data_IF_130634090377
#
_entry.id   IF_130634090377
#
_cell.length_a   1.000
_cell.length_b   1.000
_cell.length_c   1.000
_cell.angle_alpha   90.00
_cell.angle_beta   90.00
_cell.angle_gamma   90.00
#
_symmetry.space_group_name_H-M   'P 1'
#
loop_
_entity.id
_entity.type
_entity.pdbx_description
1 polymer ?
#
# COMPACT_ATOMS: atom_id res chain seq x y z
N UNK A 1 -10.37 66.07 -13.00
CA UNK A 1 -9.87 65.96 -11.83
C UNK A 1 -8.32 64.92 -12.50
N UNK A 2 -7.22 65.99 -11.83
CA UNK A 2 -6.02 65.88 -12.50
C UNK A 2 -4.84 64.58 -11.86
N UNK A 3 -4.24 64.19 -12.69
CA UNK A 3 -3.04 63.37 -12.81
C UNK A 3 -2.18 64.03 -11.56
N UNK A 4 -0.82 63.34 -11.20
CA UNK A 4 0.48 63.62 -10.90
C UNK A 4 0.91 62.90 -10.05
N UNK A 5 1.89 61.77 -9.81
CA UNK A 5 3.40 61.71 -9.79
C UNK A 5 3.73 62.42 -8.35
N UNK A 6 4.71 61.55 -7.46
CA UNK A 6 5.95 60.80 -7.19
C UNK A 6 5.94 60.08 -5.83
N UNK A 7 7.24 59.83 -5.54
CA UNK A 7 8.12 59.28 -6.33
C UNK A 7 8.91 57.75 -5.83
N UNK A 8 10.06 57.18 -6.06
CA UNK A 8 10.71 56.34 -5.81
C UNK A 8 12.02 56.76 -5.03
N UNK A 9 12.34 56.62 -4.21
CA UNK A 9 13.88 56.58 -3.36
C UNK A 9 14.06 54.80 -2.51
N UNK A 10 14.63 54.34 -3.65
CA UNK A 10 15.88 53.28 -2.96
C UNK A 10 16.41 53.46 -1.53
N UNK A 11 16.44 53.18 -0.59
CA UNK A 11 17.48 53.02 0.24
C UNK A 11 17.92 51.35 0.45
N UNK A 12 19.21 50.71 -0.14
CA UNK A 12 19.10 49.15 -0.08
C UNK A 12 19.78 48.82 1.29
N UNK A 13 19.32 48.07 1.39
CA UNK A 13 19.61 46.65 2.44
C UNK A 13 19.95 45.55 1.54
N UNK A 14 20.85 45.31 2.10
CA UNK A 14 22.13 44.61 1.17
C UNK A 14 21.23 43.17 1.75
N UNK A 15 20.97 41.80 1.28
CA UNK A 15 20.02 40.57 1.79
C UNK A 15 20.30 39.78 0.27
N UNK A 16 21.20 38.34 0.13
CA UNK A 16 21.61 37.78 -0.74
C UNK A 16 20.38 37.11 -1.27
N UNK A 17 19.71 37.47 -2.73
CA UNK A 17 19.11 36.43 -3.35
C UNK A 17 19.43 35.31 -3.62
N UNK A 18 18.70 34.32 -2.69
CA UNK A 18 18.23 32.97 -2.62
C UNK A 18 17.66 33.38 -4.27
N UNK A 19 17.99 32.30 -4.85
CA UNK A 19 18.11 31.97 -6.56
C UNK A 19 17.11 30.70 -5.74
N UNK A 20 15.85 30.43 -5.38
CA UNK A 20 14.66 29.92 -4.88
C UNK A 20 14.40 29.12 -6.79
N UNK A 21 15.47 27.90 -7.15
CA UNK A 21 15.25 27.08 -8.30
C UNK A 21 14.33 25.87 -7.88
N UNK A 22 12.74 26.58 -8.58
CA UNK A 22 11.74 25.67 -8.62
C UNK A 22 12.22 24.05 -8.74
N UNK A 23 12.01 23.38 -7.86
CA UNK A 23 12.51 21.59 -8.03
C UNK A 23 11.16 21.44 -8.59
N UNK A 24 10.50 21.93 -9.85
CA UNK A 24 10.08 20.50 -10.44
C UNK A 24 9.59 19.52 -10.24
N UNK A 25 9.68 18.71 -9.30
CA UNK A 25 9.44 16.88 -8.99
C UNK A 25 8.57 16.40 -10.00
N UNK A 26 9.55 15.87 -11.21
CA UNK A 26 8.72 15.44 -12.22
C UNK A 26 8.84 13.84 -11.84
N UNK A 27 7.33 13.16 -11.70
CA UNK A 27 7.64 11.70 -11.53
C UNK A 27 9.16 11.05 -12.23
N UNK A 28 9.86 10.73 -11.56
CA UNK A 28 10.71 9.28 -12.16
C UNK A 28 10.56 8.16 -12.51
N UNK A 29 9.77 8.47 -13.56
CA UNK A 29 9.32 6.72 -14.54
C UNK A 29 11.05 5.95 -14.56
N UNK A 30 10.82 4.61 -13.79
CA UNK A 30 11.62 3.86 -14.11
C UNK A 30 12.56 3.54 -15.32
N UNK A 31 13.67 4.22 -15.62
CA UNK A 31 14.26 4.37 -16.96
C UNK A 31 15.35 3.01 -16.53
N UNK A 32 14.99 1.72 -17.57
CA UNK A 32 15.74 0.69 -17.62
C UNK A 32 17.47 1.10 -18.14
N UNK A 33 18.07 0.51 -17.49
CA UNK A 33 19.47 0.84 -18.28
C UNK A 33 19.64 -0.82 -18.86
N UNK A 34 19.64 -0.36 -19.94
CA UNK A 34 20.26 -1.31 -21.14
C UNK A 34 20.69 -2.61 -20.71
N UNK A 35 19.88 -3.91 -22.02
CA UNK A 35 20.16 -4.67 -22.39
C UNK A 35 20.36 -4.85 -23.61
N UNK A 36 21.58 -4.39 -24.08
CA UNK A 36 21.47 -5.16 -25.94
C UNK A 36 21.23 -6.37 -26.01
N UNK A 37 20.17 -5.68 -27.46
CA UNK A 37 19.53 -6.89 -28.02
C UNK A 37 19.95 -6.96 -29.19
N UNK A 38 21.46 -7.91 -30.12
CA UNK A 38 21.30 -8.43 -31.12
C UNK A 38 20.22 -8.11 -32.11
N UNK A 39 19.71 -7.06 -33.02
CA UNK A 39 18.54 -7.57 -33.77
C UNK A 39 19.50 -8.38 -35.08
N UNK A 40 19.41 -9.55 -35.75
CA UNK A 40 20.15 -10.01 -36.56
C UNK A 40 19.35 -9.21 -37.93
N UNK A 41 19.75 -8.83 -38.58
CA UNK A 41 19.13 -8.42 -39.75
C UNK A 41 19.01 -9.47 -40.82
N UNK A 42 17.52 -9.76 -40.99
CA UNK A 42 17.45 -10.82 -42.13
C UNK A 42 17.12 -9.79 -43.47
N UNK A 43 18.25 -10.06 -44.29
CA UNK A 43 17.87 -9.40 -45.43
C UNK A 43 17.02 -10.63 -46.44
N UNK A 44 16.03 -9.81 -47.06
CA UNK A 44 15.47 -10.84 -47.21
C UNK A 44 15.43 -11.01 -49.36
N UNK A 45 16.19 -11.97 -49.30
CA UNK A 45 16.56 -11.92 -50.81
C UNK A 45 15.32 -11.81 -51.89
N UNK A 46 14.66 -11.63 -53.09
CA UNK A 46 13.77 -11.38 -53.66
C UNK A 46 14.19 -12.11 -54.91
N UNK A 47 13.51 -13.11 -55.13
CA UNK A 47 14.00 -14.40 -55.96
C UNK A 47 12.95 -14.10 -57.28
N UNK A 48 13.56 -13.75 -57.99
CA UNK A 48 13.31 -13.12 -59.96
C UNK A 48 12.83 -14.85 -60.14
N UNK A 49 11.67 -14.52 -60.52
CA UNK A 49 11.46 -16.15 -61.13
C UNK A 49 11.97 -16.18 -62.98
N UNK A 50 12.25 -17.20 -62.89
CA UNK A 50 12.53 -17.79 -64.88
C UNK A 50 12.01 -19.61 -64.82
N UNK A 51 11.13 -19.16 -65.46
CA UNK A 51 11.13 -20.71 -66.40
C UNK A 51 11.06 -22.13 -65.96
N UNK A 52 10.22 -22.96 -65.87
CA UNK A 52 10.28 -24.87 -66.50
C UNK A 52 11.07 -25.48 -65.42
N UNK A 53 10.70 -25.93 -64.93
CA UNK A 53 11.04 -27.74 -64.54
C UNK A 53 9.56 -28.24 -63.32
N UNK A 54 9.16 -29.11 -64.07
CA UNK A 54 8.49 -30.46 -63.19
C UNK A 54 9.16 -31.53 -62.51
N UNK A 55 9.42 -31.05 -60.76
CA UNK A 55 10.74 -31.83 -60.19
C UNK A 55 9.60 -31.78 -59.27
N UNK A 56 9.41 -32.99 -58.25
CA UNK A 56 8.26 -32.79 -57.01
C UNK A 56 9.71 -31.81 -56.09
N UNK A 57 8.95 -31.07 -56.01
CA UNK A 57 9.17 -30.71 -54.03
C UNK A 57 8.03 -30.59 -53.19
N UNK A 58 8.29 -32.03 -52.84
CA UNK A 58 6.75 -32.34 -51.36
C UNK A 58 7.62 -33.22 -50.53
N UNK A 59 7.99 -32.89 -49.32
CA UNK A 59 7.93 -33.67 -48.00
C UNK A 59 8.69 -32.71 -47.07
N UNK A 60 10.07 -31.59 -47.09
CA UNK A 60 10.36 -30.81 -45.89
C UNK A 60 9.99 -29.55 -45.75
N UNK A 61 9.09 -28.94 -46.59
CA UNK A 61 8.72 -27.40 -46.81
C UNK A 61 7.54 -27.61 -46.15
N UNK A 62 6.21 -28.26 -46.50
CA UNK A 62 5.43 -29.17 -45.63
C UNK A 62 5.65 -29.26 -44.08
N UNK A 63 6.55 -29.91 -43.44
CA UNK A 63 6.83 -30.37 -42.12
C UNK A 63 7.33 -29.10 -41.49
N UNK A 64 8.14 -28.12 -42.24
CA UNK A 64 8.14 -26.80 -41.53
C UNK A 64 7.03 -25.67 -41.54
N UNK A 65 6.08 -25.54 -42.22
CA UNK A 65 4.85 -24.80 -41.91
C UNK A 65 3.71 -25.48 -41.30
N UNK A 66 3.65 -26.68 -41.14
CA UNK A 66 3.29 -27.50 -40.13
C UNK A 66 3.47 -27.36 -38.63
N UNK A 67 4.85 -27.20 -38.47
CA UNK A 67 5.21 -27.12 -37.07
C UNK A 67 5.61 -25.43 -36.81
N UNK A 68 5.85 -24.83 -37.97
CA UNK A 68 4.57 -23.38 -37.68
C UNK A 68 3.93 -22.92 -37.20
N UNK A 69 2.78 -23.77 -37.83
CA UNK A 69 1.20 -23.22 -37.75
C UNK A 69 0.99 -24.75 -36.37
N UNK A 70 1.66 -25.62 -35.51
CA UNK A 70 1.11 -25.93 -34.53
C UNK A 70 1.75 -25.21 -33.66
N UNK A 71 3.02 -24.55 -33.62
CA UNK A 71 3.68 -23.54 -32.62
C UNK A 71 2.54 -22.56 -32.28
N UNK A 72 1.93 -21.72 -33.61
CA UNK A 72 1.35 -20.89 -33.59
C UNK A 72 -0.28 -21.03 -33.21
N UNK A 73 -0.90 -22.37 -33.45
CA UNK A 73 -2.44 -22.76 -32.62
C UNK A 73 -1.94 -23.03 -31.38
N UNK A 74 -0.81 -23.66 -30.84
CA UNK A 74 -0.23 -23.67 -29.13
C UNK A 74 -0.11 -22.05 -28.60
N UNK A 75 0.66 -21.60 -28.91
CA UNK A 75 0.60 -19.70 -28.63
C UNK A 75 -0.59 -19.34 -28.30
N UNK A 76 -1.36 -19.31 -29.42
CA UNK A 76 -2.82 -18.72 -29.32
C UNK A 76 -3.86 -19.57 -28.00
N UNK A 77 -3.74 -20.49 -28.35
CA UNK A 77 -4.60 -21.56 -27.07
C UNK A 77 -3.67 -21.15 -25.81
N UNK A 78 -2.39 -20.43 -25.47
CA UNK A 78 -1.82 -20.44 -24.47
C UNK A 78 -2.54 -18.90 -24.06
N UNK A 79 -2.67 -17.92 -25.04
CA UNK A 79 -3.06 -16.56 -25.19
C UNK A 79 -4.08 -16.62 -24.52
N UNK A 80 -5.40 -17.20 -25.21
CA UNK A 80 -6.48 -17.81 -24.99
C UNK A 80 -6.92 -18.07 -23.68
N UNK A 81 -6.04 -19.03 -23.00
CA UNK A 81 -6.11 -19.48 -21.57
C UNK A 81 -5.57 -17.93 -20.52
N UNK A 82 -4.60 -17.59 -20.79
CA UNK A 82 -4.46 -16.19 -19.98
C UNK A 82 -5.10 -15.32 -19.64
N UNK A 83 -5.55 -15.15 -21.04
CA UNK A 83 -7.07 -13.94 -21.11
C UNK A 83 -8.09 -13.98 -20.56
N UNK A 84 -8.33 -15.38 -20.60
CA UNK A 84 -10.05 -16.24 -19.49
C UNK A 84 -9.24 -16.01 -17.96
N UNK A 85 -8.33 -16.18 -18.09
CA UNK A 85 -7.52 -15.84 -16.41
C UNK A 85 -7.61 -14.66 -15.90
N UNK A 86 -6.94 -13.69 -16.83
CA UNK A 86 -7.37 -12.22 -16.40
C UNK A 86 -8.62 -11.78 -16.30
N UNK A 87 -9.53 -12.63 -17.43
CA UNK A 87 -10.54 -11.90 -17.05
C UNK A 87 -11.73 -12.40 -15.73
N UNK A 88 -11.29 -13.35 -15.88
CA UNK A 88 -11.49 -14.09 -14.09
C UNK A 88 -11.12 -13.58 -12.92
N UNK A 89 -10.18 -13.00 -13.04
CA UNK A 89 -9.53 -11.88 -11.84
C UNK A 89 -9.60 -10.73 -11.73
N UNK A 90 -10.17 -10.09 -13.25
CA UNK A 90 -11.03 -8.74 -13.20
C UNK A 90 -12.05 -8.58 -12.46
N UNK A 91 -12.86 -9.56 -13.24
CA UNK A 91 -14.56 -9.97 -12.45
C UNK A 91 -14.83 -10.42 -10.76
N UNK A 92 -13.08 -10.69 -10.07
CA UNK A 92 -13.70 -11.23 -8.83
C UNK A 92 -12.80 -9.65 -8.02
N UNK A 93 -12.43 -8.76 -8.51
CA UNK A 93 -11.95 -7.75 -7.38
C UNK A 93 -12.43 -7.06 -6.57
N UNK A 94 -13.66 -7.38 -6.86
CA UNK A 94 -15.04 -6.90 -5.39
C UNK A 94 -14.23 -5.77 -4.74
N UNK A 95 -13.85 -5.50 -3.16
CA UNK A 95 -13.48 -4.75 -2.53
C UNK A 95 -12.18 -4.40 -2.66
N UNK A 96 -11.19 -4.79 -3.66
CA UNK A 96 -9.82 -4.77 -3.91
C UNK A 96 -9.33 -6.29 -3.32
N UNK A 97 -8.16 -6.61 -3.26
CA UNK A 97 -7.32 -7.42 -2.56
C UNK A 97 -6.33 -6.75 -1.97
N UNK A 98 -5.43 -7.02 -0.73
CA UNK A 98 -4.26 -6.46 -0.19
C UNK A 98 -3.80 -7.35 0.68
N UNK A 99 -2.50 -7.59 0.82
CA UNK A 99 -2.08 -8.20 1.76
C UNK A 99 -2.67 -7.68 3.31
N UNK A 100 -2.48 -8.94 4.40
CA UNK A 100 -2.32 -8.48 5.86
C UNK A 100 -1.39 -7.60 6.56
N UNK A 101 -1.64 -6.75 7.19
CA UNK A 101 -0.38 -5.66 7.42
C UNK A 101 0.01 -6.21 9.20
N UNK A 102 0.41 -6.55 9.98
CA UNK A 102 0.67 -7.34 11.19
C UNK A 102 0.65 -6.01 12.25
N UNK A 103 1.43 -4.51 11.56
CA UNK A 103 0.52 -3.35 12.53
C UNK A 103 -0.67 -3.14 12.55
N UNK A 104 -1.56 -3.49 11.59
CA UNK A 104 -3.16 -2.60 11.93
C UNK A 104 -3.52 -4.38 12.74
N UNK A 105 -3.13 -5.32 12.22
CA UNK A 105 -3.72 -6.46 12.92
C UNK A 105 -3.98 -6.64 13.99
N UNK A 106 -2.46 -5.79 14.96
CA UNK A 106 -2.27 -5.85 16.18
C UNK A 106 -2.79 -4.70 16.94
N UNK A 107 -3.44 -3.26 16.24
CA UNK A 107 -4.26 -2.46 16.56
C UNK A 107 -5.84 -3.00 16.84
N UNK A 108 -5.82 -3.82 16.00
CA UNK A 108 -7.16 -4.38 16.25
C UNK A 108 -7.62 -5.43 17.22
N UNK A 109 -6.19 -6.28 17.75
CA UNK A 109 -5.97 -7.54 18.59
C UNK A 109 -5.84 -6.65 19.82
N UNK A 110 -5.47 -5.68 19.74
CA UNK A 110 -5.80 -4.63 21.32
C UNK A 110 -7.35 -4.13 21.86
N UNK A 111 -8.13 -4.43 21.44
CA UNK A 111 -9.26 -3.81 21.17
C UNK A 111 -9.91 -4.72 22.61
N UNK A 112 -10.10 -4.15 23.58
CA UNK A 112 -10.80 -5.27 24.50
C UNK A 112 -12.38 -5.41 24.34
N UNK A 113 -12.73 -6.37 24.80
CA UNK A 113 -14.24 -6.85 24.72
C UNK A 113 -15.04 -5.66 25.50
N UNK A 114 -15.95 -5.53 24.08
CA UNK A 114 -17.07 -4.87 24.93
C UNK A 114 -18.47 -5.24 25.88
N UNK A 115 -18.33 -6.16 26.11
CA UNK A 115 -18.52 -6.82 27.29
C UNK A 115 -17.88 -6.91 28.79
N UNK A 116 -16.72 -6.22 28.62
CA UNK A 116 -16.54 -5.82 30.09
C UNK A 116 -15.21 -7.15 30.29
N UNK A 117 -15.28 -8.33 29.48
CA UNK A 117 -14.00 -9.54 29.77
C UNK A 117 -12.90 -8.91 29.48
N UNK A 118 -11.81 -9.62 30.56
CA UNK A 118 -10.58 -9.22 30.37
C UNK A 118 -9.92 -9.81 28.78
N UNK A 119 -10.33 -9.73 27.72
CA UNK A 119 -10.14 -10.77 26.38
C UNK A 119 -10.08 -10.00 25.11
N UNK A 120 -9.67 -10.36 24.23
CA UNK A 120 -9.50 -9.25 22.97
C UNK A 120 -11.02 -9.84 22.49
N UNK A 121 -11.56 -8.37 21.86
CA UNK A 121 -13.15 -8.47 21.24
C UNK A 121 -12.43 -9.27 19.79
N UNK A 122 -11.48 -9.32 19.23
CA UNK A 122 -10.54 -10.03 18.06
C UNK A 122 -10.18 -10.92 18.53
N UNK A 123 -10.09 -12.46 19.38
CA UNK A 123 -9.41 -13.24 19.37
C UNK A 123 -8.72 -13.69 18.38
N UNK A 124 -8.90 -14.14 17.20
CA UNK A 124 -8.47 -14.33 16.02
C UNK A 124 -7.50 -13.44 15.23
N UNK A 125 -7.37 -12.07 15.63
CA UNK A 125 -6.36 -10.89 15.22
C UNK A 125 -4.82 -11.54 16.05
N UNK A 126 -5.46 -11.89 17.39
CA UNK A 126 -4.06 -12.43 18.13
C UNK A 126 -3.23 -14.00 17.74
N UNK A 127 -4.20 -14.37 16.87
CA UNK A 127 -3.90 -15.81 16.71
C UNK A 127 -3.38 -15.77 15.66
N UNK A 128 -3.78 -14.90 14.63
CA UNK A 128 -2.71 -14.30 13.36
C UNK A 128 -1.69 -13.51 13.86
N UNK A 129 -1.56 -12.98 14.91
CA UNK A 129 -0.24 -12.31 14.91
C UNK A 129 0.63 -13.86 15.71
N UNK A 130 0.36 -14.45 16.41
CA UNK A 130 0.75 -15.50 16.74
C UNK A 130 1.67 -16.59 15.54
N UNK A 131 0.59 -16.70 14.58
CA UNK A 131 0.97 -17.70 13.53
C UNK A 131 1.69 -17.14 12.40
N UNK A 132 1.63 -15.72 12.16
CA UNK A 132 2.45 -15.38 11.58
C UNK A 132 4.15 -14.50 11.91
N UNK A 133 4.56 -15.11 12.74
CA UNK A 133 6.15 -14.11 13.21
C UNK A 133 6.82 -14.64 12.22
N UNK A 134 8.17 -14.22 11.53
CA UNK A 134 9.08 -14.50 10.95
C UNK A 134 10.24 -15.45 12.01
N UNK A 135 11.24 -15.87 11.30
CA UNK A 135 12.05 -16.64 11.70
C UNK A 135 13.20 -16.03 12.93
N UNK A 136 13.41 -14.71 12.06
CA UNK A 136 14.48 -14.00 12.82
C UNK A 136 13.41 -12.97 14.28
N UNK A 137 12.24 -13.54 14.47
CA UNK A 137 11.49 -12.45 15.50
C UNK A 137 11.02 -11.58 15.28
N UNK A 138 10.77 -10.76 13.73
CA UNK A 138 10.08 -10.41 13.25
C UNK A 138 8.42 -10.06 12.76
N UNK A 139 7.91 -9.40 12.54
CA UNK A 139 6.83 -9.39 11.55
C UNK A 139 7.17 -8.13 10.45
N UNK A 140 6.31 -8.23 9.34
CA UNK A 140 6.43 -7.13 8.20
C UNK A 140 6.20 -8.12 6.96
N UNK A 141 6.72 -6.97 6.04
CA UNK A 141 6.80 -7.90 4.46
C UNK A 141 7.71 -9.33 4.66
N UNK A 142 7.29 -10.05 4.02
CA UNK A 142 8.05 -11.39 3.25
C UNK A 142 9.03 -10.95 2.80
N UNK A 143 8.39 -10.53 1.61
CA UNK A 143 9.42 -10.39 0.18
C UNK A 143 10.33 -9.68 0.11
N UNK A 144 10.71 -8.51 0.92
CA UNK A 144 10.76 -7.40 0.74
C UNK A 144 11.49 -6.77 2.40
N UNK A 145 12.66 -6.91 2.48
CA UNK A 145 13.31 -5.88 3.65
C UNK A 145 13.21 -4.85 3.62
N UNK A 146 12.45 -3.82 4.58
CA UNK A 146 12.56 -2.67 4.79
C UNK A 146 12.44 -1.75 6.48
N UNK A 147 13.91 -1.60 7.04
CA UNK A 147 14.05 -1.86 7.97
C UNK A 147 12.71 -0.84 9.15
N UNK A 148 12.29 0.25 8.22
CA UNK A 148 10.75 0.91 9.03
C UNK A 148 9.67 0.09 8.71
N UNK A 149 9.59 -1.00 8.17
CA UNK A 149 8.54 -1.72 8.31
C UNK A 149 8.80 -2.85 8.98
N UNK A 150 9.87 -3.23 9.06
CA UNK A 150 10.01 -4.56 10.14
C UNK A 150 9.39 -3.87 11.54
N UNK A 151 10.48 -2.77 11.90
CA UNK A 151 10.76 -2.55 13.00
C UNK A 151 9.38 -2.16 13.91
N UNK A 152 8.43 -0.90 12.58
CA UNK A 152 7.00 -0.71 12.99
C UNK A 152 5.82 -2.24 13.49
N UNK A 153 6.36 -2.99 12.91
CA UNK A 153 4.96 -4.35 12.61
C UNK A 153 5.37 -4.91 13.81
N UNK A 154 6.74 -5.13 13.94
CA UNK A 154 7.52 -6.22 14.97
C UNK A 154 7.06 -5.42 16.05
N UNK A 155 7.03 -4.08 16.72
CA UNK A 155 6.80 -3.33 17.98
C UNK A 155 5.60 -3.20 17.98
N UNK A 156 4.60 -3.57 16.75
CA UNK A 156 3.14 -3.21 16.75
C UNK A 156 2.73 -4.96 17.73
N UNK A 157 3.29 -5.68 17.26
CA UNK A 157 3.00 -7.22 17.73
C UNK A 157 3.41 -7.60 18.73
N UNK A 158 4.44 -6.94 19.51
CA UNK A 158 5.18 -7.59 20.59
C UNK A 158 3.92 -6.34 21.73
N UNK A 159 3.62 -5.41 21.22
CA UNK A 159 2.68 -4.54 22.40
C UNK A 159 1.34 -5.29 22.10
N UNK A 160 0.66 -5.80 21.16
CA UNK A 160 -0.28 -6.88 21.45
C UNK A 160 0.18 -7.88 22.16
N UNK A 161 0.77 -8.82 22.24
CA UNK A 161 1.15 -9.93 22.77
C UNK A 161 1.33 -9.27 24.41
N UNK A 162 1.49 -8.64 24.88
CA UNK A 162 2.00 -8.05 25.55
C UNK A 162 0.81 -7.79 26.25
N UNK A 163 0.10 -6.89 25.75
CA UNK A 163 -0.79 -6.20 26.67
C UNK A 163 -1.83 -7.74 27.40
N UNK A 164 -1.85 -8.79 26.02
CA UNK A 164 -3.26 -9.52 26.64
C UNK A 164 -1.69 -11.16 27.96
N UNK A 165 -0.91 -10.53 27.60
CA UNK A 165 0.38 -11.50 28.31
C UNK A 165 0.09 -13.21 27.76
N UNK A 166 0.23 -13.30 25.97
CA UNK A 166 0.40 -14.24 25.72
C UNK A 166 1.49 -14.79 24.98
N UNK A 167 1.83 -15.74 25.24
CA UNK A 167 3.26 -16.77 24.41
C UNK A 167 4.73 -15.75 24.43
N UNK A 168 4.96 -15.78 25.87
CA UNK A 168 6.11 -15.24 25.97
C UNK A 168 7.18 -15.29 25.27
N UNK A 169 7.73 -16.59 24.68
CA UNK A 169 9.11 -16.82 23.57
C UNK A 169 8.70 -16.07 22.40
N UNK A 170 7.32 -15.85 21.64
CA UNK A 170 7.41 -15.15 20.25
C UNK A 170 7.58 -13.69 20.72
N UNK A 171 6.76 -13.04 21.91
CA UNK A 171 7.44 -11.71 22.55
C UNK A 171 8.39 -11.41 22.62
N UNK A 172 9.64 -12.07 23.11
CA UNK A 172 10.83 -11.75 23.79
C UNK A 172 11.46 -12.10 22.41
N UNK A 173 11.75 -13.05 21.53
CA UNK A 173 11.94 -13.21 20.05
C UNK A 173 11.97 -11.09 19.47
N UNK A 174 11.07 -10.66 19.10
CA UNK A 174 10.58 -9.70 19.01
C UNK A 174 11.39 -8.55 19.49
N UNK A 175 10.99 -8.72 21.01
CA UNK A 175 12.00 -7.29 21.88
C UNK A 175 13.41 -8.04 21.49
N UNK A 176 13.78 -8.96 21.03
CA UNK A 176 15.29 -9.37 21.39
C UNK A 176 15.71 -8.59 19.52
N UNK A 177 14.70 -9.06 18.65
CA UNK A 177 15.14 -8.41 17.00
C UNK A 177 14.96 -6.83 17.26
N UNK A 178 14.09 -6.33 17.90
CA UNK A 178 13.82 -4.59 17.84
C UNK A 178 15.37 -4.51 18.66
N UNK A 179 15.88 -4.23 19.46
CA UNK A 179 16.61 -4.40 20.34
C UNK A 179 17.95 -4.41 19.22
N UNK A 180 18.02 -5.20 18.64
CA UNK A 180 19.50 -5.50 17.57
C UNK A 180 19.16 -4.55 16.32
N UNK A 181 18.01 -4.06 15.57
CA UNK A 181 17.74 -3.91 14.70
C UNK A 181 17.41 -2.25 14.79
N UNK A 182 17.16 -1.86 16.09
CA UNK A 182 16.71 -0.31 16.10
C UNK A 182 17.38 1.39 15.71
N UNK A 183 18.29 0.42 15.86
CA UNK A 183 20.07 1.83 15.26
C UNK A 183 20.11 1.29 13.62
N UNK A 184 19.39 0.55 13.21
CA UNK A 184 19.64 0.42 11.76
C UNK A 184 18.03 1.14 11.11
N UNK A 185 18.27 2.40 11.90
CA UNK A 185 17.27 3.44 11.38
C UNK A 185 17.87 4.52 10.84
N UNK A 186 18.50 4.91 11.66
CA UNK A 186 19.60 5.51 11.30
C UNK A 186 20.23 6.14 10.09
N UNK A 187 20.19 4.62 9.35
CA UNK A 187 21.12 4.20 8.12
C UNK A 187 19.65 3.61 7.14
N UNK A 188 18.59 3.77 7.24
CA UNK A 188 17.03 3.92 6.54
C UNK A 188 17.31 3.82 5.55
N UNK A 189 17.28 3.91 4.26
CA UNK A 189 16.68 4.47 2.98
C UNK A 189 15.14 5.62 3.11
N UNK A 190 15.16 6.41 3.60
CA UNK A 190 14.25 7.63 3.90
C UNK A 190 13.27 7.47 3.01
N UNK A 191 13.10 7.47 1.53
CA UNK A 191 12.01 6.97 0.76
C UNK A 191 11.81 5.71 0.45
N UNK A 192 12.39 4.82 1.65
CA UNK A 192 11.49 3.57 1.56
C UNK A 192 10.39 3.54 3.30
N UNK A 193 10.70 4.90 3.57
CA UNK A 193 10.32 5.08 5.27
C UNK A 193 8.37 4.60 4.70
N UNK A 194 7.90 4.10 5.79
CA UNK A 194 6.37 3.77 5.78
C UNK A 194 5.81 4.96 5.69
N UNK A 195 4.95 5.32 5.43
CA UNK A 195 4.01 6.29 5.32
C UNK A 195 3.24 6.06 7.23
N UNK A 196 3.24 7.50 7.91
CA UNK A 196 3.05 7.98 8.90
C UNK A 196 4.16 7.54 10.00
N UNK A 197 5.01 7.12 9.17
CA UNK A 197 6.20 5.70 10.35
C UNK A 197 6.56 7.18 11.64
N UNK A 198 6.71 8.59 11.01
CA UNK A 198 7.70 9.70 12.24
C UNK A 198 6.19 9.83 13.11
N UNK A 199 5.28 9.45 12.83
CA UNK A 199 3.82 9.48 14.26
C UNK A 199 3.37 8.66 14.67
N UNK A 200 3.60 7.53 14.36
CA UNK A 200 3.04 6.41 14.55
C UNK A 200 4.27 5.19 15.79
N UNK A 201 5.09 5.42 15.02
CA UNK A 201 6.53 4.89 15.52
C UNK A 201 6.71 5.14 17.15
N UNK A 202 7.22 6.60 17.06
CA UNK A 202 7.49 7.82 18.41
C UNK A 202 5.43 7.15 19.74
N UNK A 203 4.71 7.44 19.19
CA UNK A 203 3.41 6.91 20.02
C UNK A 203 3.67 5.52 20.06
N UNK A 204 3.54 4.34 19.74
CA UNK A 204 3.83 2.74 20.07
C UNK A 204 4.83 2.73 20.96
N UNK A 205 6.05 3.67 20.80
CA UNK A 205 7.35 3.32 21.34
C UNK A 205 7.07 4.08 22.93
N UNK A 206 5.90 4.48 23.04
CA UNK A 206 5.59 5.35 24.32
C UNK A 206 4.62 4.83 24.47
N UNK A 207 3.90 3.63 24.45
CA UNK A 207 2.66 2.59 24.64
C UNK A 207 3.54 1.43 25.32
N UNK A 208 4.96 1.15 24.41
CA UNK A 208 5.54 0.29 25.03
C UNK A 208 6.22 0.24 26.31
N UNK A 209 6.62 1.47 26.32
CA UNK A 209 7.12 2.15 27.27
C UNK A 209 6.50 2.04 28.85
N UNK A 210 5.03 1.94 28.97
CA UNK A 210 4.14 2.42 29.72
C UNK A 210 3.86 0.76 30.03
N UNK A 211 4.00 -0.54 29.41
CA UNK A 211 3.76 -1.60 29.63
C UNK A 211 5.27 -2.47 29.80
N UNK A 212 6.33 -1.58 30.34
CA UNK A 212 7.75 -2.04 30.78
C UNK A 212 7.92 -3.13 29.79
N UNK A 213 8.48 -2.95 28.06
CA UNK A 213 8.58 -3.60 27.51
C UNK A 213 9.89 -2.98 27.77
N UNK A 214 11.36 -3.83 27.50
CA UNK A 214 12.37 -3.27 27.40
C UNK A 214 13.46 -3.08 26.05
N UNK A 215 12.85 -1.67 25.48
CA UNK A 215 13.23 -1.58 23.81
C UNK A 215 14.39 -0.06 24.36
N UNK A 216 14.79 -0.26 23.60
CA UNK A 216 15.82 1.29 23.33
C UNK A 216 15.17 2.80 23.35
N UNK A 217 14.36 2.73 24.10
CA UNK A 217 13.42 4.40 24.25
C UNK A 217 14.30 5.59 23.24
N UNK A 218 15.67 5.86 24.08
CA UNK A 218 16.40 6.95 23.39
C UNK A 218 17.27 6.79 21.75
N UNK A 219 16.51 5.98 21.01
CA UNK A 219 17.01 5.82 19.59
C UNK A 219 16.95 7.46 19.00
N UNK A 220 17.25 7.51 18.11
CA UNK A 220 16.61 9.05 17.02
C UNK A 220 15.92 8.96 16.43
N UNK A 221 14.26 8.84 17.59
CA UNK A 221 13.16 8.78 17.02
C UNK A 221 12.84 10.31 16.21
N UNK A 222 12.11 10.48 15.38
CA UNK A 222 11.64 11.64 14.62
C UNK A 222 11.02 12.54 15.27
N UNK A 223 10.77 14.00 15.43
CA UNK A 223 10.12 14.96 15.46
C UNK A 223 8.53 15.10 15.91
N UNK A 224 7.69 14.91 16.77
CA UNK A 224 6.52 14.89 16.34
C UNK A 224 5.33 16.31 15.79
N UNK A 225 4.64 16.00 14.99
CA UNK A 225 3.72 16.84 14.58
C UNK A 225 3.17 17.44 15.05
N UNK A 226 2.67 19.45 14.93
CA UNK A 226 2.25 19.99 15.79
C UNK A 226 0.64 19.84 15.43
N UNK A 227 -0.12 20.14 16.79
CA UNK A 227 -0.97 19.57 17.37
C UNK A 227 -2.21 20.67 16.57
N UNK A 228 -2.13 21.47 15.54
CA UNK A 228 -3.45 22.66 14.95
C UNK A 228 -3.91 22.38 13.99
N UNK A 229 -3.65 21.14 13.18
CA UNK A 229 -3.57 20.64 12.00
C UNK A 229 -4.72 19.66 11.71
N UNK A 230 -5.10 18.87 12.46
CA UNK A 230 -6.18 17.64 12.68
C UNK A 230 -7.35 17.86 12.65
N UNK A 231 -7.92 18.87 13.54
CA UNK A 231 -9.57 19.14 13.86
C UNK A 231 -10.75 19.59 13.05
N UNK A 232 -10.40 20.31 11.91
CA UNK A 232 -10.91 21.12 11.01
C UNK A 232 -11.38 20.81 9.54
N UNK A 233 -10.28 20.15 9.11
CA UNK A 233 -10.68 20.10 7.44
C UNK A 233 -9.96 18.34 7.45
N UNK A 234 -10.51 17.26 6.79
CA UNK A 234 -10.04 15.99 6.57
C UNK A 234 -9.08 15.75 6.10
N UNK A 235 -7.35 15.53 6.99
CA UNK A 235 -6.41 15.54 6.83
C UNK A 235 -5.99 14.39 6.21
N UNK A 236 -5.06 14.31 5.50
CA UNK A 236 -4.31 12.52 5.98
C UNK A 236 -3.58 12.00 6.73
N UNK A 237 -3.79 13.01 8.13
CA UNK A 237 -3.40 12.59 9.35
C UNK A 237 -4.63 11.75 10.17
N UNK A 238 -6.06 11.75 9.20
CA UNK A 238 -7.45 11.03 9.72
C UNK A 238 -6.30 9.52 9.65
N UNK A 239 -5.52 9.27 8.57
CA UNK A 239 -5.28 7.93 8.13
C UNK A 239 -4.10 7.58 9.59
N UNK A 240 -3.85 8.62 10.31
CA UNK A 240 -2.88 7.49 11.31
C UNK A 240 -3.00 8.38 12.66
N UNK A 241 -4.52 7.98 13.22
CA UNK A 241 -4.99 8.85 14.66
C UNK A 241 -4.18 8.38 15.49
N UNK A 242 -3.81 6.81 15.57
CA UNK A 242 -3.51 6.10 16.55
C UNK A 242 -2.11 6.58 17.18
N UNK A 243 -1.12 7.54 16.18
CA UNK A 243 0.03 7.96 16.11
C UNK A 243 -0.28 9.33 16.85
N UNK A 244 -1.78 10.25 17.34
CA UNK A 244 -2.01 11.57 17.90
C UNK A 244 -2.06 11.44 18.60
N UNK A 245 -1.85 12.37 19.98
CA UNK A 245 -2.35 12.37 21.13
C UNK A 245 -3.87 13.61 21.49
N UNK A 246 -4.22 14.32 22.15
CA UNK A 246 -5.47 15.08 22.85
C UNK A 246 -6.24 15.18 22.07
N UNK A 247 -6.75 14.30 21.01
CA UNK A 247 -7.59 14.11 20.24
C UNK A 247 -9.04 15.01 20.45
N UNK A 248 -9.42 15.57 19.73
CA UNK A 248 -10.98 16.02 20.11
C UNK A 248 -11.71 15.01 18.90
N UNK A 249 -12.33 13.67 19.85
CA UNK A 249 -13.59 13.10 19.40
C UNK A 249 -14.29 13.14 18.71
N UNK A 250 -15.44 14.65 19.75
CA UNK A 250 -16.63 14.97 19.05
C UNK A 250 -16.27 15.94 17.89
N UNK A 251 -15.27 16.03 17.67
CA UNK A 251 -15.27 16.80 15.80
C UNK A 251 -14.84 15.81 15.46
N UNK A 252 -13.79 14.55 15.43
CA UNK A 252 -13.46 13.61 14.37
C UNK A 252 -14.34 12.72 14.15
N UNK A 253 -15.14 12.36 15.01
CA UNK A 253 -16.44 11.61 14.87
C UNK A 253 -17.58 12.18 13.20
N UNK A 254 -17.56 13.67 13.38
CA UNK A 254 -17.86 14.01 12.16
C UNK A 254 -17.33 13.71 10.75
N UNK A 255 -16.10 13.47 11.02
CA UNK A 255 -15.19 13.22 9.85
C UNK A 255 -15.44 11.78 9.70
N UNK A 256 -15.63 11.20 10.48
CA UNK A 256 -16.25 9.58 9.93
C UNK A 256 -16.65 9.08 8.34
N UNK A 257 -16.20 8.08 8.10
CA UNK A 257 -16.74 7.91 6.55
C UNK A 257 -17.91 7.03 6.57
N UNK A 258 -18.88 6.89 5.68
CA UNK A 258 -20.31 6.34 5.31
C UNK A 258 -20.03 4.79 6.41
N UNK A 259 -18.77 4.16 6.11
CA UNK A 259 -18.36 2.61 6.12
C UNK A 259 -18.32 2.56 7.61
N UNK A 260 -17.85 3.67 8.56
CA UNK A 260 -17.55 3.56 9.66
C UNK A 260 -16.06 3.53 10.00
N UNK A 261 -15.26 3.84 8.65
CA UNK A 261 -14.01 4.02 8.86
C UNK A 261 -13.14 5.81 8.78
N UNK A 262 -12.07 5.57 9.69
CA UNK A 262 -11.35 6.65 9.33
C UNK A 262 -10.67 6.63 8.31
N UNK A 263 -10.66 6.83 7.25
CA UNK A 263 -9.97 7.30 5.71
C UNK A 263 -9.39 5.91 5.04
N UNK A 264 -10.25 4.98 5.50
CA UNK A 264 -10.14 3.81 5.09
C UNK A 264 -8.95 2.60 5.82
N UNK A 265 -8.05 3.28 7.28
CA UNK A 265 -7.45 2.91 7.68
C UNK A 265 -8.32 2.29 9.00
N UNK A 266 -7.19 1.24 8.88
CA UNK A 266 -7.97 0.02 10.03
C UNK A 266 -7.60 0.06 11.44
N UNK A 267 -6.37 1.03 11.60
CA UNK A 267 -5.20 1.08 12.69
C UNK A 267 -6.18 2.45 13.13
N UNK A 268 -6.21 3.66 12.82
CA UNK A 268 -6.66 4.59 12.97
C UNK A 268 -8.04 4.02 13.57
N UNK A 269 -8.96 3.87 12.84
CA UNK A 269 -10.33 2.96 13.13
C UNK A 269 -10.34 2.00 14.63
N UNK A 270 -9.52 1.51 14.59
CA UNK A 270 -9.21 0.70 15.93
C UNK A 270 -9.02 1.38 16.89
N UNK A 271 -8.49 2.38 16.84
CA UNK A 271 -7.48 3.32 17.92
C UNK A 271 -8.93 4.44 18.42
N UNK A 272 -9.63 4.90 17.17
CA UNK A 272 -10.80 5.51 17.33
C UNK A 272 -11.75 4.69 18.47
N UNK A 273 -12.13 3.42 17.81
CA UNK A 273 -12.94 2.32 18.36
C UNK A 273 -12.57 2.57 19.57
N UNK A 274 -11.81 2.33 20.52
CA UNK A 274 -10.89 2.37 22.15
C UNK A 274 -11.15 3.54 22.50
N UNK A 275 -11.10 4.73 21.54
CA UNK A 275 -11.49 5.98 22.37
C UNK A 275 -13.13 6.64 22.52
N UNK A 276 -13.94 6.11 22.22
CA UNK A 276 -14.86 6.44 21.66
C UNK A 276 -16.16 5.19 21.96
N UNK A 277 -16.09 4.35 21.92
CA UNK A 277 -16.79 2.69 21.96
C UNK A 277 -17.65 3.27 20.50
N UNK A 278 -17.45 4.06 19.27
CA UNK A 278 -18.14 4.44 18.38
C UNK A 278 -18.72 3.04 17.56
N UNK A 279 -19.92 2.53 17.20
CA UNK A 279 -20.64 1.44 16.77
C UNK A 279 -20.16 1.07 15.34
N UNK A 280 -20.08 2.44 14.33
CA UNK A 280 -19.77 1.98 12.96
C UNK A 280 -18.65 1.56 13.09
N UNK A 281 -17.50 2.10 13.83
CA UNK A 281 -16.07 1.66 13.76
C UNK A 281 -15.89 0.21 13.76
N UNK A 282 -16.61 -0.40 15.42
CA UNK A 282 -16.70 -1.54 15.48
C UNK A 282 -17.40 -2.72 14.40
N UNK A 283 -18.16 -1.81 13.85
CA UNK A 283 -19.12 -2.62 12.45
C UNK A 283 -18.19 -2.95 11.56
N UNK A 284 -17.22 -1.79 11.23
CA UNK A 284 -16.45 -1.49 10.39
C UNK A 284 -14.94 -2.77 10.38
N UNK A 285 -14.39 -2.48 12.05
CA UNK A 285 -13.73 -3.83 11.97
C UNK A 285 -13.85 -5.31 12.02
N UNK A 286 -15.28 -5.38 12.23
CA UNK A 286 -15.61 -7.01 12.35
C UNK A 286 -15.92 -7.18 10.63
N UNK A 287 -16.41 -6.66 9.81
CA UNK A 287 -16.40 -6.82 8.29
C UNK A 287 -14.66 -7.01 7.86
N UNK A 288 -14.01 -6.53 8.45
CA UNK A 288 -12.74 -6.77 8.19
C UNK A 288 -12.07 -7.68 8.68
N UNK A 289 -11.98 -8.00 9.74
CA UNK A 289 -11.74 -9.34 10.26
C UNK A 289 -12.24 -10.52 10.29
N UNK A 290 -13.68 -10.19 9.43
CA UNK A 290 -13.97 -11.42 8.78
C UNK A 290 -13.58 -12.07 7.49
N UNK A 291 -13.29 -11.02 6.89
CA UNK A 291 -13.06 -11.41 5.48
C UNK A 291 -11.41 -11.59 5.16
N UNK A 292 -10.96 -11.48 6.12
CA UNK A 292 -9.36 -11.58 6.14
C UNK A 292 -8.83 -12.52 7.32
N UNK A 293 -9.84 -12.92 7.85
CA UNK A 293 -9.86 -14.49 8.67
C UNK A 293 -8.67 -14.48 9.77
N UNK A 294 -9.10 -13.25 10.18
CA UNK A 294 -8.30 -12.63 11.43
C UNK A 294 -6.94 -11.80 10.97
N UNK A 295 -6.77 -11.57 10.36
CA UNK A 295 -5.73 -10.29 9.37
C UNK A 295 -6.63 -9.26 9.68
N UNK A 296 -5.92 -8.40 9.40
CA UNK A 296 -6.50 -6.88 8.66
C UNK A 296 -4.96 -6.19 7.99
N UNK A 297 -5.93 -5.71 6.69
CA UNK A 297 -4.59 -4.92 5.81
C UNK A 297 -4.15 -3.92 6.30
N UNK A 298 -3.56 -3.03 5.31
CA UNK A 298 -3.34 -1.53 6.21
C UNK A 298 -4.43 -0.39 5.64
N UNK A 299 -5.10 -0.77 4.48
CA UNK A 299 -6.07 0.17 4.21
C UNK A 299 -7.29 -1.15 3.44
N UNK A 300 -8.74 -0.61 4.05
CA UNK A 300 -9.82 -1.14 3.39
C UNK A 300 -10.83 -0.56 3.37
N UNK A 301 -12.06 -0.09 1.82
CA UNK A 301 -11.83 -1.29 0.86
C UNK A 301 -10.91 -0.36 0.12
N UNK A 302 -10.36 -0.81 -1.05
CA UNK A 302 -8.98 -0.66 -2.03
C UNK A 302 -9.69 -0.65 -3.20
N UNK A 303 -10.67 -0.71 -3.70
CA UNK A 303 -11.53 -0.77 -4.83
C UNK A 303 -11.50 -0.25 -5.78
N UNK A 304 -11.35 1.31 -5.89
CA UNK A 304 -11.33 2.18 -6.45
C UNK A 304 -9.74 2.18 -7.24
N UNK A 305 -8.67 2.12 -6.37
CA UNK A 305 -7.49 2.26 -6.20
C UNK A 305 -6.91 0.64 -6.87
N UNK A 306 -7.54 -0.78 -6.87
CA UNK A 306 -7.14 -1.59 -7.52
C UNK A 306 -7.65 -1.82 -9.23
N UNK A 307 -9.05 -0.96 -9.21
CA UNK A 307 -9.66 -0.98 -10.38
C UNK A 307 -8.93 0.00 -11.69
N UNK A 308 -8.62 0.91 -11.11
CA UNK A 308 -7.53 1.99 -11.96
C UNK A 308 -6.38 1.17 -12.44
N UNK A 309 -5.19 1.00 -11.44
CA UNK A 309 -4.42 0.42 -11.61
C UNK A 309 -4.43 -0.72 -12.59
N UNK A 310 -5.49 -1.88 -12.09
CA UNK A 310 -5.70 -2.84 -13.27
C UNK A 310 -5.76 -2.27 -14.41
N UNK A 311 -6.56 -1.27 -15.46
CA UNK A 311 -6.94 -0.65 -16.48
C UNK A 311 -5.40 -0.34 -16.53
N UNK A 312 -4.89 0.95 -15.85
CA UNK A 312 -3.58 1.41 -16.37
C UNK A 312 -2.36 0.17 -16.56
N UNK A 313 -2.23 -0.78 -16.06
CA UNK A 313 -0.66 -1.37 -16.13
C UNK A 313 -1.55 -2.22 -17.63
N UNK A 314 -2.83 -2.70 -17.68
CA UNK A 314 -3.30 -3.40 -18.78
C UNK A 314 -2.88 -3.12 -20.21
N UNK A 315 -3.03 -1.42 -20.16
CA UNK A 315 -3.01 -0.70 -21.62
C UNK A 315 -1.67 -0.61 -21.52
N UNK A 316 -1.06 -0.15 -20.58
CA UNK A 316 0.67 -0.06 -20.24
C UNK A 316 1.13 -0.93 -21.41
N UNK A 317 1.11 -2.53 -20.92
CA UNK A 317 1.47 -3.39 -21.29
C UNK A 317 0.79 -3.60 -22.83
N UNK A 318 -0.08 -2.40 -23.77
CA UNK A 318 -0.47 -2.94 -25.07
C UNK A 318 -1.30 -4.08 -25.08
N UNK A 319 -2.11 -4.76 -23.90
CA UNK A 319 -3.13 -5.57 -24.30
C UNK A 319 -4.41 -5.38 -23.69
N UNK A 320 -4.72 -4.24 -23.45
CA UNK A 320 -6.20 -3.64 -23.11
C UNK A 320 -7.13 -4.14 -23.95
N UNK A 321 -6.96 -4.28 -25.47
CA UNK A 321 -8.10 -4.68 -26.15
C UNK A 321 -8.72 -5.84 -25.92
N UNK A 322 -7.63 -6.86 -25.29
CA UNK A 322 -8.71 -8.17 -24.48
C UNK A 322 -10.10 -8.08 -24.15
N UNK A 323 -9.80 -6.97 -23.19
CA UNK A 323 -10.53 -6.80 -21.80
C UNK A 323 -11.35 -5.12 -22.04
N UNK A 324 -11.83 -4.84 -23.08
CA UNK A 324 -12.74 -3.89 -23.80
C UNK A 324 -13.81 -3.91 -22.66
N UNK A 325 -14.39 -5.06 -22.50
CA UNK A 325 -16.22 -5.12 -21.44
C UNK A 325 -15.43 -5.00 -20.16
N UNK A 326 -14.59 -5.46 -19.28
CA UNK A 326 -14.34 -5.82 -18.44
C UNK A 326 -14.10 -4.26 -17.87
N UNK A 327 -12.75 -3.43 -18.55
CA UNK A 327 -12.51 -1.86 -18.01
C UNK A 327 -14.02 -1.11 -18.34
N UNK A 328 -14.63 -1.28 -18.99
CA UNK A 328 -16.39 -0.40 -19.08
C UNK A 328 -16.62 -0.72 -17.65
N UNK A 329 -16.95 -1.81 -17.13
CA UNK A 329 -17.91 -2.50 -16.00
C UNK A 329 -16.94 -1.59 -14.50
N UNK A 330 -15.70 -2.12 -14.99
CA UNK A 330 -14.37 -1.00 -13.65
C UNK A 330 -14.97 0.65 -14.08
N UNK A 331 -14.64 0.99 -14.80
CA UNK A 331 -14.75 2.45 -15.11
C UNK A 331 -16.05 3.18 -13.96
N UNK A 332 -17.22 2.01 -14.79
CA UNK A 332 -18.70 2.18 -14.44
C UNK A 332 -18.61 2.63 -12.84
N UNK A 333 -18.00 1.59 -12.40
CA UNK A 333 -17.84 1.61 -10.81
C UNK A 333 -17.39 2.64 -10.04
N UNK A 334 -16.07 3.09 -10.74
CA UNK A 334 -14.99 3.81 -10.57
C UNK A 334 -15.97 5.38 -10.17
N UNK A 335 -16.93 5.39 -11.46
CA UNK A 335 -17.28 6.49 -11.89
C UNK A 335 -19.00 6.69 -10.42
N UNK A 336 -19.11 5.51 -9.80
CA UNK A 336 -20.09 5.79 -9.27
C UNK A 336 -19.79 5.84 -7.60
N UNK A 337 -18.09 5.13 -7.62
CA UNK A 337 -17.75 5.21 -6.38
C UNK A 337 -17.55 7.39 -6.07
N UNK A 338 -16.50 7.66 -7.05
CA UNK A 338 -16.73 8.85 -7.14
C UNK A 338 -17.63 9.66 -7.03
N UNK A 339 -18.90 9.64 -7.32
CA UNK A 339 -19.85 10.04 -6.88
C UNK A 339 -20.11 10.36 -5.60
N UNK A 340 -19.95 9.78 -4.71
CA UNK A 340 -20.08 9.29 -3.41
C UNK A 340 -19.22 9.75 -3.08
N UNK A 341 -17.82 9.87 -2.97
CA UNK A 341 -16.75 10.85 -2.19
C UNK A 341 -17.33 12.36 -2.16
N UNK A 342 -17.71 12.32 -3.50
CA UNK A 342 -17.85 13.74 -3.68
C UNK A 342 -19.33 14.56 -2.61
N UNK A 343 -19.62 13.36 -1.97
CA UNK A 343 -21.15 13.98 -1.25
C UNK A 343 -20.43 13.67 0.39
N UNK A 344 -19.23 13.23 0.63
CA UNK A 344 -18.83 13.14 2.16
C UNK A 344 -17.46 14.53 2.09
#
# INVERSE_FOLDING_TARGET
MNALNFPCHLHAVKGKALFLKRVITRNSQFQTEGSVVNYKKILCKHVRNAGNSLGELQTEDTKYLLDGENIKVTRTKKTRKLVEKIKDMLNDMKDGRSSVSPYDTAWVALIKDINGSDRPQFPSCLEWIIENQHSDGSWGEQFVFCIYDRLLNTLACVVALTTWNTTPEKRNKGVLFIKENICKLERGDVENMTCGFEIVFPALLDKAQHLDINTPYNAPVLKRIPKDVVHTIPTPLLFSLEGVCDLDWKRLLKLQMQDGSFLTSIASTAFAFMETNDPNCLRYLQRVVKKYNGGAPHSYPVDMQARLWAIDRLQRLGISYYFEEEFKDMLDHVQRCALQIQRW
#
